data_IF_198099473252
#
_entry.id   IF_198099473252
#
_cell.length_a   1.000
_cell.length_b   1.000
_cell.length_c   1.000
_cell.angle_alpha   90.00
_cell.angle_beta   90.00
_cell.angle_gamma   90.00
#
_symmetry.space_group_name_H-M   'P 1'
#
loop_
_entity.id
_entity.type
_entity.pdbx_description
1 polymer ?
#
# COMPACT_ATOMS: atom_id res chain seq x y z
N UNK A 1 28.92 -15.26 22.71
CA UNK A 1 28.76 -14.25 23.12
C UNK A 1 28.53 -13.66 21.82
N UNK A 2 27.40 -13.16 21.04
CA UNK A 2 26.68 -12.77 20.19
C UNK A 2 26.64 -11.27 20.53
N UNK A 3 26.96 -10.41 19.87
CA UNK A 3 26.37 -8.80 20.18
C UNK A 3 25.42 -8.43 18.30
N UNK A 4 24.21 -7.69 18.56
CA UNK A 4 23.50 -7.55 17.25
C UNK A 4 23.61 -5.98 17.19
N UNK A 5 24.28 -5.53 16.77
CA UNK A 5 24.36 -3.93 16.17
C UNK A 5 23.37 -3.53 15.17
N UNK A 6 22.55 -3.11 15.46
CA UNK A 6 21.36 -2.56 14.70
C UNK A 6 21.55 -0.98 14.12
N UNK A 7 21.74 -0.71 13.00
CA UNK A 7 22.14 0.57 12.66
C UNK A 7 21.01 1.05 12.02
N UNK A 8 20.10 2.32 12.83
CA UNK A 8 18.87 2.73 12.81
C UNK A 8 19.13 4.21 11.86
N UNK A 9 19.08 4.34 10.70
CA UNK A 9 19.51 5.33 9.87
C UNK A 9 18.66 6.45 10.34
N UNK A 10 18.39 6.62 11.43
CA UNK A 10 17.46 7.91 11.84
C UNK A 10 18.55 8.58 12.71
N UNK A 11 19.64 8.01 12.67
CA UNK A 11 20.52 8.96 13.97
C UNK A 11 21.13 8.38 14.97
N UNK A 12 22.67 7.84 14.38
CA UNK A 12 23.71 7.62 15.13
C UNK A 12 23.88 6.83 16.11
N UNK A 13 23.15 5.53 16.41
CA UNK A 13 23.21 5.11 17.74
C UNK A 13 23.84 3.55 17.50
N UNK A 14 23.96 2.88 17.51
CA UNK A 14 24.56 1.56 17.40
C UNK A 14 23.57 0.98 18.60
N UNK A 15 22.52 0.54 18.47
CA UNK A 15 21.68 -0.18 19.35
C UNK A 15 22.27 -1.89 19.48
N UNK A 16 22.56 -2.11 20.71
CA UNK A 16 22.70 -3.46 21.08
C UNK A 16 21.67 -4.47 21.35
N UNK A 17 21.39 -4.68 20.64
CA UNK A 17 19.02 -5.73 20.72
C UNK A 17 19.89 -7.12 21.72
N UNK A 18 20.99 -7.35 21.23
CA UNK A 18 20.96 -8.83 22.22
C UNK A 18 21.90 -9.69 22.03
N UNK A 19 22.63 -10.33 23.39
CA UNK A 19 23.98 -10.84 23.14
C UNK A 19 23.99 -12.34 23.77
N UNK A 20 22.96 -13.25 22.74
CA UNK A 20 22.80 -14.58 23.03
C UNK A 20 23.97 -15.51 23.30
N UNK A 21 24.22 -16.65 24.18
CA UNK A 21 24.94 -17.82 23.75
C UNK A 21 24.59 -18.38 23.39
N UNK A 22 25.02 -19.21 22.59
CA UNK A 22 24.24 -20.32 21.64
C UNK A 22 25.21 -21.47 21.97
N UNK A 23 24.71 -22.49 22.65
CA UNK A 23 25.52 -24.09 22.62
C UNK A 23 25.49 -24.87 22.03
N UNK A 24 25.87 -26.05 21.48
CA UNK A 24 26.10 -27.10 20.50
C UNK A 24 26.37 -28.27 20.74
N UNK A 25 26.41 -29.58 20.77
CA UNK A 25 27.24 -30.65 20.80
C UNK A 25 27.26 -31.01 19.45
N UNK A 26 27.22 -30.27 18.83
CA UNK A 26 27.53 -30.47 16.86
C UNK A 26 28.24 -29.50 16.28
N UNK A 27 28.73 -29.93 15.56
CA UNK A 27 29.72 -29.22 14.78
C UNK A 27 29.23 -28.07 13.90
N UNK A 28 27.97 -27.93 13.66
CA UNK A 28 26.64 -26.90 13.38
C UNK A 28 25.83 -26.62 14.31
N UNK A 29 25.74 -25.05 14.12
CA UNK A 29 24.33 -24.88 15.33
C UNK A 29 23.61 -24.11 14.07
N UNK A 30 22.20 -24.01 14.79
CA UNK A 30 21.35 -22.82 13.79
C UNK A 30 20.71 -21.86 15.16
N UNK A 31 20.94 -20.32 14.32
CA UNK A 31 20.84 -18.95 15.00
C UNK A 31 19.54 -18.43 14.55
N UNK A 32 18.96 -18.04 15.18
CA UNK A 32 17.39 -17.41 14.99
C UNK A 32 17.57 -15.96 14.57
N UNK A 33 17.64 -15.44 13.43
CA UNK A 33 17.75 -14.12 12.94
C UNK A 33 16.95 -12.85 13.49
N UNK A 34 16.98 -11.86 14.04
CA UNK A 34 15.93 -10.93 14.49
C UNK A 34 15.35 -10.28 13.41
N UNK A 35 14.24 -10.98 13.15
CA UNK A 35 13.42 -10.30 12.02
C UNK A 35 12.24 -9.27 12.82
N UNK A 36 11.83 -8.90 13.67
CA UNK A 36 10.77 -8.08 14.34
C UNK A 36 10.78 -6.97 13.68
N UNK A 37 11.71 -6.31 13.43
CA UNK A 37 11.94 -4.74 12.65
C UNK A 37 12.47 -5.08 11.65
N UNK A 38 12.25 -4.12 10.46
CA UNK A 38 13.20 -3.66 9.35
C UNK A 38 14.21 -3.14 9.45
N UNK A 39 14.90 -3.19 8.97
CA UNK A 39 16.41 -2.34 8.65
C UNK A 39 17.41 -3.60 8.73
N UNK A 40 18.77 -3.19 8.51
CA UNK A 40 20.42 -3.54 8.50
C UNK A 40 20.46 -4.02 9.76
N UNK A 41 20.74 -5.27 9.84
CA UNK A 41 21.18 -6.00 11.15
C UNK A 41 22.64 -6.33 10.94
N UNK A 42 23.32 -6.04 12.01
CA UNK A 42 24.98 -7.04 11.43
C UNK A 42 24.71 -7.47 12.99
N UNK A 43 25.64 -9.29 12.75
CA UNK A 43 25.92 -9.99 13.75
C UNK A 43 27.29 -10.48 13.80
N UNK A 44 28.10 -9.99 14.98
CA UNK A 44 29.16 -10.16 15.58
C UNK A 44 29.81 -10.97 16.15
N UNK A 45 30.06 -12.85 15.82
CA UNK A 45 30.80 -13.75 16.77
C UNK A 45 32.26 -12.76 17.60
N UNK A 46 31.76 -12.58 18.59
CA UNK A 46 33.02 -12.28 19.66
C UNK A 46 33.73 -13.21 20.43
N UNK A 47 33.49 -13.93 21.01
CA UNK A 47 33.75 -15.30 21.55
C UNK A 47 33.13 -16.65 20.98
N UNK A 48 34.15 -17.79 21.22
CA UNK A 48 34.19 -18.86 21.13
C UNK A 48 34.69 -19.65 22.32
N UNK A 49 34.17 -20.84 22.49
CA UNK A 49 34.33 -21.37 23.42
C UNK A 49 34.37 -22.99 23.38
N UNK A 50 34.86 -23.86 23.74
CA UNK A 50 34.55 -25.18 23.85
C UNK A 50 35.13 -25.87 25.49
N UNK A 51 34.60 -27.79 25.45
CA UNK A 51 34.94 -28.28 26.49
C UNK A 51 36.16 -28.24 27.11
N UNK A 52 37.45 -27.67 26.47
CA UNK A 52 38.95 -27.46 26.91
C UNK A 52 38.98 -25.91 27.02
N UNK A 53 38.51 -25.00 26.49
CA UNK A 53 38.59 -23.60 26.71
C UNK A 53 37.02 -23.24 26.68
N UNK A 54 36.37 -23.49 28.23
CA UNK A 54 35.00 -22.80 27.89
C UNK A 54 35.05 -21.25 28.41
N UNK A 55 33.94 -20.55 27.68
CA UNK A 55 33.66 -19.04 27.69
C UNK A 55 33.66 -18.72 29.06
N UNK A 56 34.36 -17.51 29.52
CA UNK A 56 34.52 -17.06 31.02
C UNK A 56 35.51 -17.43 32.05
N UNK A 57 36.34 -18.65 31.71
CA UNK A 57 37.23 -19.03 31.79
C UNK A 57 38.49 -18.23 31.60
N UNK A 58 38.55 -18.23 30.12
CA UNK A 58 39.82 -18.00 29.52
C UNK A 58 40.08 -17.09 28.77
N UNK A 59 40.75 -15.73 28.75
CA UNK A 59 41.50 -14.78 27.96
C UNK A 59 40.82 -15.04 26.37
N UNK A 60 41.59 -16.67 25.83
CA UNK A 60 41.68 -17.03 24.49
C UNK A 60 40.47 -17.49 23.69
N UNK A 61 39.42 -16.75 24.56
CA UNK A 61 37.99 -17.41 24.36
C UNK A 61 37.72 -16.12 23.23
N UNK A 62 38.01 -14.61 23.60
CA UNK A 62 37.96 -13.75 22.67
C UNK A 62 38.89 -13.56 21.37
N UNK A 63 37.64 -13.69 20.25
CA UNK A 63 38.19 -13.36 18.87
C UNK A 63 38.87 -11.58 19.09
N UNK A 64 40.05 -11.42 18.42
CA UNK A 64 40.63 -10.32 17.80
C UNK A 64 39.48 -9.74 16.82
N UNK A 65 39.39 -8.34 17.21
CA UNK A 65 38.46 -7.34 16.49
C UNK A 65 38.45 -7.79 14.86
N UNK A 66 39.95 -7.64 14.71
CA UNK A 66 40.02 -8.25 12.94
C UNK A 66 39.81 -9.30 12.52
N UNK A 67 39.65 -10.70 13.32
CA UNK A 67 39.29 -11.89 13.24
C UNK A 67 37.94 -12.42 13.63
N UNK A 68 36.97 -11.28 13.70
CA UNK A 68 35.61 -11.72 13.88
C UNK A 68 34.83 -11.61 12.73
N UNK A 69 34.14 -12.46 12.46
CA UNK A 69 32.93 -13.07 11.33
C UNK A 69 32.33 -11.78 11.61
N UNK A 70 31.37 -10.97 10.76
CA UNK A 70 30.44 -9.91 10.50
C UNK A 70 29.67 -10.73 9.79
N UNK A 71 28.75 -10.78 9.85
CA UNK A 71 27.39 -11.20 9.11
C UNK A 71 26.32 -9.75 9.34
N UNK A 72 25.91 -9.21 7.82
CA UNK A 72 25.42 -8.34 7.25
C UNK A 72 23.68 -9.86 7.34
N UNK A 73 22.50 -8.42 7.38
CA UNK A 73 20.98 -9.24 7.14
C UNK A 73 20.50 -7.55 6.76
N UNK A 74 19.36 -7.80 6.22
CA UNK A 74 18.86 -6.65 5.56
C UNK A 74 17.08 -7.75 5.83
N UNK A 75 16.53 -6.79 6.64
CA UNK A 75 15.66 -7.10 6.98
C UNK A 75 14.26 -6.14 6.42
N UNK A 76 13.44 -6.30 5.43
CA UNK A 76 12.44 -5.53 4.31
C UNK A 76 11.17 -5.73 5.70
N UNK A 77 10.61 -4.63 5.51
CA UNK A 77 9.25 -4.47 5.94
C UNK A 77 8.30 -5.45 4.93
N UNK A 78 7.63 -5.62 5.19
CA UNK A 78 6.47 -6.48 4.34
C UNK A 78 5.26 -5.19 3.41
N UNK A 79 5.07 -5.70 2.11
CA UNK A 79 4.38 -5.02 1.48
C UNK A 79 2.83 -4.65 1.96
N UNK A 80 2.68 -3.24 1.79
CA UNK A 80 1.23 -3.58 2.49
C UNK A 80 0.49 -1.54 1.71
N UNK A 81 -0.67 -2.50 1.09
CA UNK A 81 -2.06 -0.77 1.06
C UNK A 81 -2.95 -0.63 1.48
N UNK A 82 -3.05 0.89 1.82
CA UNK A 82 -4.46 0.77 2.73
C UNK A 82 -5.13 2.36 1.79
N UNK A 83 -6.18 2.75 1.63
CA UNK A 83 -7.00 3.89 1.57
C UNK A 83 -6.27 4.74 2.60
N UNK A 84 -6.10 5.75 1.97
CA UNK A 84 -6.07 6.99 3.31
C UNK A 84 -7.09 7.76 3.77
N UNK A 85 -8.26 7.87 3.48
CA UNK A 85 -9.39 7.90 3.87
C UNK A 85 -10.59 7.26 3.59
N UNK A 86 -11.77 6.92 4.03
CA UNK A 86 -13.02 6.24 3.83
C UNK A 86 -13.77 7.10 3.27
N UNK A 87 -13.26 8.14 2.54
CA UNK A 87 -14.36 9.21 1.61
C UNK A 87 -14.77 8.27 0.51
N UNK A 88 -16.70 8.80 0.03
CA UNK A 88 -16.61 8.20 -0.57
C UNK A 88 -16.94 9.61 -1.96
N UNK A 89 -16.68 8.90 -2.83
CA UNK A 89 -16.47 9.52 -4.56
C UNK A 89 -17.42 9.71 -5.54
N UNK A 90 -17.64 10.72 -5.91
CA UNK A 90 -18.79 10.69 -7.01
C UNK A 90 -18.54 11.05 -8.07
N UNK A 91 -18.94 10.28 -9.46
CA UNK A 91 -18.84 10.49 -10.63
C UNK A 91 -19.48 10.41 -11.61
N UNK A 92 -19.79 10.80 -12.65
CA UNK A 92 -20.23 10.38 -13.61
C UNK A 92 -20.70 9.80 -14.25
N UNK A 93 -21.76 9.02 -15.24
CA UNK A 93 -21.86 8.20 -16.07
C UNK A 93 -20.78 8.58 -17.36
N UNK A 94 -20.46 6.77 -17.88
CA UNK A 94 -18.85 7.12 -18.30
C UNK A 94 -18.06 8.26 -18.35
N UNK A 95 -17.93 8.59 -17.13
CA UNK A 95 -16.46 9.27 -16.61
C UNK A 95 -15.64 8.25 -16.51
N UNK A 96 -14.21 9.11 -16.60
CA UNK A 96 -12.92 7.80 -16.00
C UNK A 96 -12.78 7.80 -14.85
N UNK A 97 -12.04 6.59 -14.03
CA UNK A 97 -11.80 6.62 -13.16
C UNK A 97 -10.26 7.06 -12.78
N UNK A 98 -10.02 8.58 -12.77
CA UNK A 98 -9.11 9.38 -12.60
C UNK A 98 -9.26 10.19 -11.26
N UNK A 99 -8.68 10.95 -10.50
CA UNK A 99 -8.35 11.92 -9.60
C UNK A 99 -9.15 13.95 -9.93
N UNK A 100 -10.55 13.81 -9.48
CA UNK A 100 -11.17 15.04 -9.96
C UNK A 100 -10.09 16.70 -9.53
N UNK A 101 -9.66 16.09 -8.09
CA UNK A 101 -9.14 17.59 -7.18
C UNK A 101 -8.00 16.82 -7.28
N UNK A 102 -6.83 17.34 -7.42
CA UNK A 102 -5.11 17.52 -6.83
C UNK A 102 -5.01 17.76 -5.67
N UNK A 103 -5.98 18.34 -4.85
CA UNK A 103 -6.03 18.63 -3.26
C UNK A 103 -6.64 18.02 -2.47
N UNK A 104 -8.02 17.21 -2.97
CA UNK A 104 -8.31 16.35 -1.99
C UNK A 104 -7.63 14.86 -1.54
N UNK A 105 -7.60 14.86 -1.03
CA UNK A 105 -6.79 12.86 -0.52
C UNK A 105 -7.52 11.90 -0.50
N UNK A 106 -8.87 12.14 -1.15
CA UNK A 106 -9.40 11.33 -1.48
C UNK A 106 -9.45 10.17 -2.20
N UNK A 107 -9.53 9.01 -2.73
CA UNK A 107 -8.89 7.92 -3.39
C UNK A 107 -7.56 8.31 -3.42
N UNK A 108 -6.80 8.49 -2.17
CA UNK A 108 -5.30 8.54 -2.18
C UNK A 108 -5.01 7.06 -1.65
N UNK A 109 -4.07 6.16 -1.87
CA UNK A 109 -3.69 4.93 -1.34
C UNK A 109 -2.18 4.97 -1.03
N UNK A 110 -2.02 5.02 -0.13
CA UNK A 110 -0.93 4.92 1.13
C UNK A 110 0.32 3.07 0.82
N UNK A 111 1.39 2.87 0.82
CA UNK A 111 2.09 1.80 0.55
C UNK A 111 3.02 2.28 1.14
N UNK A 112 3.22 1.05 1.98
CA UNK A 112 4.54 0.38 2.48
C UNK A 112 5.38 -0.65 1.62
N UNK A 113 6.87 -0.35 1.81
CA UNK A 113 7.62 -1.53 1.03
C UNK A 113 8.23 -0.82 0.63
N UNK A 114 8.67 -1.67 -0.33
CA UNK A 114 9.95 -1.23 -1.58
C UNK A 114 9.72 -1.34 -2.75
N UNK A 115 9.50 -0.01 -3.47
CA UNK A 115 8.75 -0.02 -4.78
C UNK A 115 10.06 -0.62 -6.07
N UNK A 116 9.36 -1.20 -6.92
CA UNK A 116 7.92 -0.79 -7.54
C UNK A 116 6.86 -1.88 -6.78
N UNK A 117 6.10 -0.98 -6.78
CA UNK A 117 4.48 -1.94 -6.36
C UNK A 117 3.51 -2.34 -7.57
N UNK A 118 3.44 -3.54 -7.50
CA UNK A 118 2.38 -4.38 -8.48
C UNK A 118 0.92 -4.15 -7.47
N UNK A 119 0.20 -3.39 -7.92
CA UNK A 119 -1.40 -3.18 -6.98
C UNK A 119 -2.01 -3.75 -8.31
N UNK A 120 -3.26 -4.92 -7.15
CA UNK A 120 -4.18 -5.43 -7.71
C UNK A 120 -5.25 -4.91 -7.18
N UNK A 121 -6.38 -4.27 -7.87
CA UNK A 121 -7.46 -4.05 -7.94
C UNK A 121 -8.63 -4.57 -8.23
N UNK A 122 -9.86 -4.45 -7.54
CA UNK A 122 -11.56 -5.06 -8.01
C UNK A 122 -11.99 -3.72 -7.72
N UNK A 123 -12.60 -3.46 -8.89
CA UNK A 123 -13.84 -2.70 -9.28
C UNK A 123 -15.18 -3.34 -9.06
N UNK A 124 -16.03 -3.19 -8.34
CA UNK A 124 -17.15 -4.10 -8.06
C UNK A 124 -18.71 -3.00 -7.89
N UNK A 125 -19.59 -3.07 -9.29
CA UNK A 125 -20.73 -2.06 -9.11
C UNK A 125 -21.70 -3.55 -8.44
N UNK A 126 -22.33 -2.99 -7.42
CA UNK A 126 -22.95 -3.11 -6.63
C UNK A 126 -24.60 -3.75 -6.77
N UNK A 127 -25.19 -2.89 -8.13
CA UNK A 127 -26.30 -2.70 -8.59
C UNK A 127 -26.73 -4.05 -9.38
N UNK A 128 -25.51 -4.40 -10.48
CA UNK A 128 -25.43 -5.74 -10.96
C UNK A 128 -24.28 -6.94 -10.68
N UNK A 129 -23.67 -6.85 -9.65
CA UNK A 129 -22.90 -7.31 -9.13
C UNK A 129 -21.65 -7.93 -10.41
N UNK A 130 -21.12 -6.89 -11.21
CA UNK A 130 -20.58 -7.01 -12.27
C UNK A 130 -18.93 -6.64 -11.78
N UNK A 131 -18.12 -7.67 -11.71
CA UNK A 131 -16.34 -7.18 -11.48
C UNK A 131 -15.89 -6.77 -12.20
N UNK A 132 -14.54 -5.62 -12.47
CA UNK A 132 -13.38 -5.77 -13.09
C UNK A 132 -12.58 -5.38 -11.98
N UNK A 133 -11.30 -6.67 -12.67
CA UNK A 133 -10.08 -6.23 -12.23
C UNK A 133 -8.54 -5.81 -12.80
N UNK A 134 -8.19 -4.68 -12.16
CA UNK A 134 -7.12 -4.02 -12.92
C UNK A 134 -5.49 -4.33 -11.90
N UNK A 135 -4.98 -4.58 -12.80
CA UNK A 135 -3.45 -4.34 -12.19
C UNK A 135 -2.67 -3.21 -12.74
N UNK A 136 -2.02 -2.42 -11.63
CA UNK A 136 -1.15 -1.04 -11.72
C UNK A 136 0.09 -1.33 -11.16
N UNK A 137 1.05 -0.76 -11.65
CA UNK A 137 2.41 -0.75 -11.54
C UNK A 137 2.93 0.63 -10.75
N UNK A 138 2.67 1.05 -9.61
CA UNK A 138 3.45 1.91 -8.86
C UNK A 138 4.90 2.17 -8.29
N UNK A 139 5.73 3.53 -8.70
CA UNK A 139 6.97 4.01 -8.18
C UNK A 139 7.01 4.73 -6.69
N UNK A 140 5.76 4.96 -6.33
CA UNK A 140 5.51 5.79 -5.59
C UNK A 140 4.74 5.35 -4.49
N UNK A 141 5.23 5.97 -2.88
CA UNK A 141 4.54 5.50 -1.80
C UNK A 141 3.34 6.60 -1.16
N UNK A 142 2.73 7.33 -2.67
CA UNK A 142 1.69 7.70 -2.44
C UNK A 142 0.95 7.64 -3.72
N UNK A 143 -0.14 6.86 -3.84
CA UNK A 143 -0.69 7.07 -5.25
C UNK A 143 -2.16 7.60 -5.08
N UNK A 144 -2.60 8.63 -5.88
CA UNK A 144 -4.00 8.71 -6.37
C UNK A 144 -4.82 7.52 -7.27
N UNK A 145 -5.82 7.31 -6.88
CA UNK A 145 -6.79 6.36 -7.44
C UNK A 145 -6.91 6.52 -9.01
N UNK A 146 -6.03 6.38 -9.88
CA UNK A 146 -5.87 6.82 -11.18
C UNK A 146 -5.79 5.50 -12.31
N UNK A 147 -7.18 4.84 -12.89
CA UNK A 147 -7.39 3.98 -13.79
C UNK A 147 -8.26 4.68 -15.49
N UNK A 148 -7.40 5.29 -15.91
CA UNK A 148 -7.86 6.15 -17.32
C UNK A 148 -8.23 5.16 -18.49
N UNK A 149 -7.63 3.75 -18.35
CA UNK A 149 -8.48 2.66 -19.09
C UNK A 149 -10.33 2.30 -18.24
N UNK A 150 -10.29 2.79 -17.40
CA UNK A 150 -11.68 2.51 -16.49
C UNK A 150 -12.70 3.53 -17.17
N UNK A 151 -14.05 3.10 -17.51
CA UNK A 151 -15.02 4.39 -17.61
C UNK A 151 -16.17 3.41 -17.20
N UNK A 152 -16.97 3.92 -16.49
CA UNK A 152 -18.22 4.05 -15.64
C UNK A 152 -18.91 3.55 -16.40
N UNK A 153 -19.75 2.34 -16.80
CA UNK A 153 -20.69 2.18 -18.11
C UNK A 153 -22.28 1.74 -17.06
N UNK A 154 -22.65 2.42 -15.91
CA UNK A 154 -23.64 2.16 -15.70
C UNK A 154 -23.81 2.70 -14.18
N UNK A 155 -25.03 3.36 -14.02
CA UNK A 155 -25.28 4.46 -12.80
C UNK A 155 -25.84 3.13 -11.62
N UNK A 156 -25.28 3.95 -10.31
CA UNK A 156 -25.46 3.18 -8.83
C UNK A 156 -23.99 3.19 -8.41
N UNK A 157 -24.40 2.50 -6.96
CA UNK A 157 -22.94 2.14 -5.86
C UNK A 157 -22.19 1.35 -6.82
N UNK A 158 -20.61 1.92 -6.57
CA UNK A 158 -19.33 0.73 -6.68
C UNK A 158 -18.64 0.66 -5.39
N UNK A 159 -17.84 -0.42 -5.28
CA UNK A 159 -16.91 -0.68 -4.50
C UNK A 159 -15.22 -0.95 -5.17
N UNK A 160 -14.47 0.05 -4.99
CA UNK A 160 -13.40 -0.27 -4.97
C UNK A 160 -12.55 -1.08 -3.87
N UNK A 161 -11.91 -2.16 -4.30
CA UNK A 161 -11.51 -3.12 -3.36
C UNK A 161 -9.67 -3.29 -4.02
N UNK A 162 -8.82 -3.23 -2.98
CA UNK A 162 -7.32 -3.67 -3.06
C UNK A 162 -7.58 -5.44 -3.04
N UNK A 163 -7.15 -6.09 -3.30
CA UNK A 163 -7.02 -7.51 -3.64
C UNK A 163 -5.92 -8.06 -3.43
N UNK A 164 -4.56 -7.49 -3.83
CA UNK A 164 -3.43 -7.47 -3.04
C UNK A 164 -3.05 -6.77 -3.66
N UNK A 165 -1.39 -6.64 -2.96
CA UNK A 165 -0.12 -5.68 -3.53
C UNK A 165 1.26 -6.62 -3.25
N UNK A 166 2.56 -6.64 -4.02
CA UNK A 166 3.42 -6.99 -4.11
C UNK A 166 4.68 -5.88 -4.40
N UNK A 167 5.80 -5.91 -3.67
CA UNK A 167 6.96 -5.22 -4.13
C UNK A 167 8.10 -5.87 -5.10
N UNK A 168 9.38 -5.03 -4.63
CA UNK A 168 10.65 -5.91 -5.10
C UNK A 168 10.92 -6.25 -4.29
N UNK A 169 10.42 -6.16 -2.86
CA UNK A 169 11.62 -6.96 -2.05
C UNK A 169 10.92 -8.44 -2.08
N UNK A 170 12.05 -9.55 -1.62
CA UNK A 170 11.91 -10.96 -1.07
C UNK A 170 10.38 -11.12 -0.57
N UNK A 171 10.02 -10.09 -0.03
CA UNK A 171 8.70 -10.79 1.15
C UNK A 171 7.47 -11.08 0.48
N UNK A 172 7.20 -12.61 0.68
CA UNK A 172 5.88 -13.08 -0.01
C UNK A 172 4.73 -12.62 0.35
N UNK A 173 4.63 -12.29 1.75
CA UNK A 173 3.13 -12.09 2.15
C UNK A 173 2.74 -10.93 2.30
N UNK A 174 2.00 -9.91 2.06
CA UNK A 174 1.06 -8.72 1.82
C UNK A 174 0.56 -8.61 3.13
N UNK A 175 0.74 -7.52 4.02
CA UNK A 175 -0.42 -7.26 4.94
C UNK A 175 -1.39 -5.74 4.12
N UNK A 176 -2.52 -6.82 4.37
CA UNK A 176 -3.51 -5.32 4.26
C UNK A 176 -4.62 -5.22 5.27
N UNK A 177 -4.91 -4.06 5.54
CA UNK A 177 -5.52 -3.42 6.81
C UNK A 177 -7.31 -3.55 6.00
N UNK A 178 -7.76 -4.74 6.95
CA UNK A 178 -9.41 -4.80 6.42
C UNK A 178 -10.23 -3.93 6.49
N UNK A 179 -10.18 -3.16 7.38
CA UNK A 179 -10.84 -1.32 7.61
C UNK A 179 -10.72 -0.40 6.39
N UNK A 180 -9.48 -0.80 5.79
CA UNK A 180 -9.08 0.64 4.93
C UNK A 180 -8.47 -0.26 3.45
N UNK A 181 -8.86 -1.06 3.13
CA UNK A 181 -8.63 -2.13 2.02
C UNK A 181 -10.12 -1.40 0.90
N UNK A 182 -10.47 -0.79 0.76
CA UNK A 182 -12.37 -0.25 -0.12
C UNK A 182 -12.29 1.01 -0.05
N UNK A 183 -12.94 1.68 -0.66
CA UNK A 183 -13.12 2.70 -0.98
C UNK A 183 -14.59 2.81 -1.83
N UNK A 184 -15.97 3.49 -1.26
CA UNK A 184 -17.22 3.42 -2.05
C UNK A 184 -17.03 4.42 -3.57
N UNK A 185 -17.27 4.50 -4.49
CA UNK A 185 -17.84 5.30 -5.38
C UNK A 185 -19.16 5.28 -5.75
N UNK A 186 -20.14 6.69 -5.71
CA UNK A 186 -21.55 6.67 -6.32
C UNK A 186 -21.27 7.23 -7.46
N UNK A 187 -21.72 6.80 -8.56
CA UNK A 187 -21.77 7.25 -9.94
C UNK A 187 -23.23 7.70 -10.06
N UNK A 188 -23.52 8.64 -10.95
CA UNK A 188 -24.78 9.66 -10.76
C UNK A 188 -25.20 9.77 -12.80
N UNK A 189 -26.11 9.67 -13.39
CA UNK A 189 -26.38 10.16 -14.34
C UNK A 189 -26.13 11.75 -14.65
N UNK A 190 -25.20 12.34 -15.99
CA UNK A 190 -25.18 13.58 -16.33
C UNK A 190 -26.18 14.09 -16.12
N UNK A 191 -26.37 15.71 -15.44
CA UNK A 191 -27.46 16.35 -15.41
C UNK A 191 -27.26 16.72 -17.38
N UNK A 192 -28.39 17.17 -17.32
CA UNK A 192 -28.90 17.51 -18.77
C UNK A 192 -30.03 18.48 -19.47
N UNK A 193 -29.74 19.52 -19.95
CA UNK A 193 -31.20 20.31 -20.25
C UNK A 193 -31.59 19.56 -21.70
N UNK A 194 -32.98 19.42 -22.36
CA UNK A 194 -33.05 18.97 -23.52
C UNK A 194 -34.46 20.03 -24.46
N UNK A 195 -33.78 20.83 -24.81
CA UNK A 195 -35.17 21.47 -25.28
C UNK A 195 -36.63 20.40 -26.02
N UNK A 196 -37.55 20.42 -25.84
CA UNK A 196 -38.32 19.43 -26.48
C UNK A 196 -38.20 20.06 -27.80
N UNK A 197 -38.89 21.47 -28.06
CA UNK A 197 -39.10 21.79 -29.15
C UNK A 197 -37.57 22.00 -30.32
N UNK A 198 -38.14 21.42 -31.43
CA UNK A 198 -36.22 22.39 -31.95
C UNK A 198 -37.18 23.39 -33.09
N UNK A 199 -37.76 24.26 -32.08
CA UNK A 199 -38.50 25.24 -33.16
C UNK A 199 -37.27 26.29 -33.18
N UNK A 200 -36.81 27.16 -33.82
CA UNK A 200 -35.33 28.31 -33.55
C UNK A 200 -36.35 29.69 -33.80
N UNK A 201 -37.50 29.61 -33.71
CA UNK A 201 -38.48 30.95 -33.83
C UNK A 201 -39.63 31.12 -33.71
N UNK A 202 -39.71 32.14 -32.23
CA UNK A 202 -40.82 32.25 -31.00
C UNK A 202 -41.52 33.77 -31.25
N UNK A 203 -42.58 33.63 -31.15
CA UNK A 203 -43.57 34.96 -30.76
C UNK A 203 -43.38 34.95 -29.33
N UNK A 204 -43.80 36.84 -29.05
CA UNK A 204 -44.07 37.08 -27.80
C UNK A 204 -45.31 36.37 -27.06
N UNK A 205 -44.86 35.54 -26.43
CA UNK A 205 -45.63 34.96 -25.36
C UNK A 205 -45.19 33.72 -25.32
N UNK A 206 -44.76 33.16 -26.64
CA UNK A 206 -44.13 31.22 -26.20
C UNK A 206 -43.48 30.85 -25.05
N UNK A 207 -43.79 29.63 -24.96
CA UNK A 207 -43.37 28.72 -23.80
C UNK A 207 -42.42 28.18 -24.67
N UNK A 208 -40.83 27.91 -23.63
CA UNK A 208 -40.45 26.89 -24.26
C UNK A 208 -40.56 25.75 -22.73
N UNK A 209 -39.99 24.75 -23.45
CA UNK A 209 -40.64 23.34 -22.73
C UNK A 209 -39.09 23.10 -22.53
N UNK A 210 -38.72 22.33 -21.44
CA UNK A 210 -37.32 21.54 -21.19
C UNK A 210 -37.73 20.06 -20.44
N UNK A 211 -36.75 18.81 -21.36
CA UNK A 211 -36.66 17.74 -20.55
C UNK A 211 -35.31 18.07 -19.88
N UNK A 212 -35.18 17.52 -18.31
CA UNK A 212 -34.37 17.58 -17.11
C UNK A 212 -33.83 16.14 -16.87
N UNK A 213 -32.31 15.97 -17.38
CA UNK A 213 -32.15 14.64 -17.21
C UNK A 213 -31.07 14.99 -16.22
N UNK A 214 -30.82 13.63 -15.16
CA UNK A 214 -30.14 13.25 -14.18
C UNK A 214 -30.71 13.04 -13.19
N UNK A 215 -30.32 13.12 -12.03
CA UNK A 215 -30.69 13.14 -10.37
C UNK A 215 -31.00 14.32 -10.19
N UNK A 216 -32.68 13.80 -9.42
CA UNK A 216 -32.98 15.29 -8.69
C UNK A 216 -32.86 15.90 -7.30
N UNK A 217 -33.00 16.87 -6.75
CA UNK A 217 -33.03 18.09 -7.21
C UNK A 217 -32.47 18.79 -8.55
N UNK A 218 -32.81 19.46 -9.74
CA UNK A 218 -31.96 20.37 -10.40
C UNK A 218 -32.27 21.95 -10.22
N UNK A 219 -31.09 22.55 -9.99
CA UNK A 219 -30.99 23.72 -10.52
C UNK A 219 -30.39 24.73 -11.86
N UNK A 220 -31.22 25.54 -12.28
CA UNK A 220 -30.71 26.06 -13.52
C UNK A 220 -30.82 27.67 -13.14
N UNK A 221 -29.39 27.82 -13.87
CA UNK A 221 -29.19 29.36 -13.47
C UNK A 221 -28.97 29.79 -14.87
#
# INVERSE_FOLDING_TARGET
>A
MYNVAANDESGGGTVVLDQPTISSIQSHTRFQLHTATPGHKYYEVKQIGDAAYPLHKHKHTLIPRSDRLLFEQEVFSKPSAKFKTDARLSYCLNDVLNPRESTSPDGTILFEGTPPFQLKLSIRNLATSKVRVETVSINEKIWKLNLPSYHFTSVGPYQVTIDSISDSSPCEQAELDPLHRSIWIDVAETAAVIPLEKKKDFCVGDVIQFELEGTPPWTIG
#
